data_IF_195735972691
#
_entry.id   IF_195735972691
#
_cell.length_a   1.000
_cell.length_b   1.000
_cell.length_c   1.000
_cell.angle_alpha   90.00
_cell.angle_beta   90.00
_cell.angle_gamma   90.00
#
_symmetry.space_group_name_H-M   'P 1'
#
loop_
_entity.id
_entity.type
_entity.pdbx_description
1 polymer ?
#
# COMPACT_ATOMS: atom_id res chain seq x y z
N UNK A 1 36.44 -2.64 -24.94
CA UNK A 1 35.98 -2.64 -23.13
C UNK A 1 35.72 -0.86 -23.00
N UNK A 2 34.47 -0.72 -23.16
CA UNK A 2 33.68 0.70 -22.71
C UNK A 2 34.71 1.39 -21.68
N UNK A 3 35.52 2.52 -22.16
CA UNK A 3 36.01 3.31 -20.83
C UNK A 3 34.90 4.29 -20.42
N UNK A 4 33.51 3.67 -20.41
CA UNK A 4 32.69 4.86 -19.92
C UNK A 4 31.55 4.27 -18.47
N UNK A 5 32.38 3.44 -17.85
CA UNK A 5 31.57 2.81 -16.81
C UNK A 5 31.55 3.57 -15.33
N UNK A 6 33.02 4.61 -15.49
CA UNK A 6 33.22 5.11 -14.49
C UNK A 6 33.00 6.58 -14.05
N UNK A 7 31.55 7.23 -14.52
CA UNK A 7 31.61 8.57 -14.45
C UNK A 7 29.72 8.48 -14.02
N UNK A 8 29.41 6.90 -13.72
CA UNK A 8 28.05 6.95 -13.21
C UNK A 8 27.73 7.53 -11.85
N UNK A 9 27.13 8.59 -11.16
CA UNK A 9 26.85 9.07 -9.87
C UNK A 9 26.01 7.90 -9.17
N UNK A 10 26.46 7.90 -8.06
CA UNK A 10 25.95 6.57 -7.55
C UNK A 10 24.52 6.60 -7.57
N UNK A 11 23.21 6.18 -7.72
CA UNK A 11 21.73 6.28 -7.43
C UNK A 11 21.47 6.98 -6.36
N UNK A 12 20.37 8.07 -5.88
CA UNK A 12 20.89 8.17 -4.18
C UNK A 12 19.66 6.91 -4.30
N UNK A 13 19.64 6.38 -2.53
CA UNK A 13 18.63 5.36 -2.17
C UNK A 13 17.61 5.20 -2.49
N UNK A 14 16.61 6.23 -2.63
CA UNK A 14 15.26 6.23 -3.00
C UNK A 14 15.41 5.86 -4.65
N UNK A 15 16.22 6.53 -5.40
CA UNK A 15 15.99 5.82 -6.85
C UNK A 15 16.51 4.73 -6.91
N UNK A 16 17.47 4.12 -6.27
CA UNK A 16 17.80 2.64 -5.92
C UNK A 16 16.87 1.75 -5.50
N UNK A 17 15.66 2.21 -4.99
CA UNK A 17 14.85 1.76 -4.45
C UNK A 17 13.86 1.69 -5.44
N UNK A 18 13.25 2.54 -5.87
CA UNK A 18 12.86 2.55 -7.35
C UNK A 18 13.16 1.86 -9.03
N UNK A 19 14.23 1.94 -8.73
CA UNK A 19 14.54 0.96 -9.70
C UNK A 19 14.76 -0.78 -9.54
N UNK A 20 14.87 -0.97 -8.16
CA UNK A 20 14.46 -2.23 -7.59
C UNK A 20 13.01 -2.87 -7.71
N UNK A 21 12.01 -1.79 -7.59
CA UNK A 21 10.37 -1.87 -7.56
C UNK A 21 10.13 -2.29 -9.41
N UNK A 22 10.94 -1.22 -9.97
CA UNK A 22 10.52 -1.35 -11.38
C UNK A 22 11.34 -2.78 -12.07
N UNK A 23 12.24 -3.22 -11.28
CA UNK A 23 13.16 -4.49 -11.66
C UNK A 23 12.00 -5.97 -10.91
N UNK A 24 11.48 -5.49 -10.22
CA UNK A 24 10.69 -6.16 -9.37
C UNK A 24 9.30 -6.96 -10.18
N UNK A 25 8.60 -5.62 -10.26
CA UNK A 25 7.27 -5.57 -10.94
C UNK A 25 7.58 -6.25 -12.53
N UNK A 26 8.71 -5.72 -13.62
CA UNK A 26 8.94 -6.38 -14.66
C UNK A 26 9.34 -7.79 -14.88
N UNK A 27 9.95 -8.57 -13.58
CA UNK A 27 9.71 -9.93 -13.50
C UNK A 27 8.68 -10.58 -13.27
N UNK A 28 8.23 -10.04 -12.31
CA UNK A 28 6.75 -10.64 -11.89
C UNK A 28 5.75 -10.68 -12.60
N UNK A 29 5.17 -9.60 -13.17
CA UNK A 29 4.00 -8.98 -13.79
C UNK A 29 3.95 -9.13 -14.97
N UNK A 30 5.64 -7.90 -16.00
CA UNK A 30 5.48 -7.61 -16.82
C UNK A 30 4.81 -6.90 -17.50
N UNK A 31 5.27 -6.22 -18.82
CA UNK A 31 6.01 -7.04 -19.49
C UNK A 31 7.00 -6.36 -19.67
N UNK A 32 8.35 -7.33 -19.50
CA UNK A 32 9.82 -6.83 -18.79
C UNK A 32 10.04 -6.05 -20.28
N UNK A 33 10.20 -6.50 -21.73
CA UNK A 33 10.78 -6.15 -22.78
C UNK A 33 9.51 -5.19 -23.37
N UNK A 34 8.66 -4.51 -22.75
CA UNK A 34 7.90 -3.32 -23.13
C UNK A 34 6.65 -4.24 -23.91
N UNK A 35 5.77 -3.08 -24.85
CA UNK A 35 4.85 -3.67 -24.78
C UNK A 35 4.55 -4.63 -26.33
N UNK A 36 5.57 -4.74 -26.96
CA UNK A 36 5.48 -5.39 -28.00
C UNK A 36 6.82 -6.49 -27.80
N UNK A 37 6.76 -6.91 -26.68
CA UNK A 37 7.66 -8.13 -25.75
C UNK A 37 8.10 -9.31 -26.34
N UNK A 38 9.28 -10.01 -27.05
CA UNK A 38 9.39 -11.14 -27.04
C UNK A 38 9.91 -12.20 -25.59
N UNK A 39 9.14 -12.80 -25.64
CA UNK A 39 9.25 -14.09 -24.98
C UNK A 39 9.93 -14.99 -25.54
N UNK A 40 11.22 -15.25 -25.21
CA UNK A 40 11.93 -17.23 -25.65
C UNK A 40 11.94 -17.48 -24.48
N UNK A 41 10.96 -18.42 -24.11
CA UNK A 41 10.89 -19.16 -22.83
C UNK A 41 9.32 -20.52 -23.40
N UNK A 42 9.25 -21.40 -22.98
CA UNK A 42 8.10 -22.32 -23.38
C UNK A 42 6.99 -22.01 -23.04
N UNK A 43 6.27 -21.35 -21.50
CA UNK A 43 5.62 -20.95 -21.37
C UNK A 43 5.45 -19.04 -21.07
N UNK A 44 4.51 -18.48 -21.31
CA UNK A 44 4.53 -16.98 -20.64
C UNK A 44 3.60 -16.85 -19.45
N UNK A 45 3.14 -17.65 -18.60
CA UNK A 45 2.56 -18.06 -17.43
C UNK A 45 3.85 -18.78 -16.79
N UNK A 46 4.85 -19.21 -17.41
CA UNK A 46 6.25 -19.60 -16.55
C UNK A 46 7.12 -18.29 -15.97
N UNK A 47 7.06 -17.12 -17.55
CA UNK A 47 7.92 -15.52 -17.53
C UNK A 47 7.06 -14.83 -15.96
N UNK A 48 5.73 -14.84 -16.17
CA UNK A 48 4.97 -13.80 -15.28
C UNK A 48 4.23 -14.75 -14.83
N UNK A 49 4.14 -14.50 -13.27
CA UNK A 49 3.30 -15.45 -12.21
C UNK A 49 2.04 -14.72 -11.50
N UNK A 50 2.71 -13.53 -11.78
CA UNK A 50 1.12 -12.54 -11.55
C UNK A 50 0.08 -12.00 -12.50
N UNK A 51 -0.66 -11.46 -12.30
CA UNK A 51 -1.80 -10.38 -13.33
C UNK A 51 -2.20 -11.70 -14.67
N UNK A 52 -2.65 -12.86 -14.28
CA UNK A 52 -2.75 -14.25 -15.49
C UNK A 52 -4.56 -14.14 -15.23
N UNK A 53 -5.27 -14.09 -16.18
CA UNK A 53 -6.67 -15.12 -16.40
C UNK A 53 -6.54 -16.21 -16.99
N UNK A 54 -7.31 -17.24 -16.69
CA UNK A 54 -7.29 -18.34 -17.52
C UNK A 54 -8.68 -18.41 -18.11
N UNK A 55 -8.49 -19.24 -19.30
CA UNK A 55 -8.98 -19.30 -20.34
C UNK A 55 -10.02 -20.64 -19.45
N UNK A 56 -11.25 -20.32 -20.03
CA UNK A 56 -12.24 -21.62 -19.80
C UNK A 56 -11.91 -22.95 -20.61
N UNK A 57 -11.57 -23.71 -19.27
CA UNK A 57 -11.47 -25.18 -19.62
C UNK A 57 -12.39 -25.91 -20.38
N UNK A 58 -12.64 -26.82 -21.60
CA UNK A 58 -13.69 -27.90 -21.70
C UNK A 58 -14.14 -28.93 -20.40
N UNK A 59 -14.92 -28.78 -20.27
CA UNK A 59 -16.00 -29.99 -19.53
C UNK A 59 -15.18 -31.25 -19.55
N UNK A 60 -14.55 -31.76 -20.23
CA UNK A 60 -14.01 -32.95 -20.67
C UNK A 60 -12.26 -33.35 -19.63
N UNK A 61 -12.02 -32.33 -19.30
CA UNK A 61 -11.11 -32.98 -18.38
C UNK A 61 -11.30 -32.90 -17.02
N UNK A 62 -10.65 -34.51 -16.75
CA UNK A 62 -11.41 -35.30 -15.43
C UNK A 62 -11.35 -34.34 -14.11
N UNK A 63 -11.92 -33.06 -13.74
CA UNK A 63 -12.13 -32.38 -12.84
C UNK A 63 -13.39 -31.88 -12.79
N UNK A 64 -14.44 -32.25 -12.94
CA UNK A 64 -15.45 -31.59 -12.95
C UNK A 64 -15.91 -31.57 -11.75
N UNK A 65 -16.20 -30.14 -11.13
CA UNK A 65 -17.42 -29.78 -10.42
C UNK A 65 -17.19 -28.53 -9.63
N UNK A 66 -17.45 -27.52 -10.50
CA UNK A 66 -17.46 -25.99 -10.06
C UNK A 66 -18.29 -24.93 -11.19
N UNK A 67 -18.65 -25.38 -11.70
CA UNK A 67 -18.95 -24.50 -12.66
C UNK A 67 -20.38 -23.89 -12.53
N UNK A 68 -20.93 -23.73 -11.31
CA UNK A 68 -22.17 -23.55 -10.57
C UNK A 68 -21.91 -22.14 -9.96
N UNK A 69 -21.31 -21.44 -9.85
CA UNK A 69 -21.15 -20.09 -9.03
C UNK A 69 -22.18 -19.20 -9.66
N UNK A 70 -22.76 -19.14 -10.53
CA UNK A 70 -23.46 -17.65 -10.94
C UNK A 70 -24.62 -17.91 -11.43
N UNK A 71 -25.32 -18.88 -11.04
CA UNK A 71 -26.84 -19.11 -10.45
C UNK A 71 -27.27 -19.14 -8.97
N UNK A 72 -26.38 -18.66 -8.11
CA UNK A 72 -27.27 -18.39 -6.74
C UNK A 72 -27.35 -17.14 -6.50
N UNK A 73 -28.07 -16.45 -7.21
CA UNK A 73 -28.85 -15.02 -7.33
C UNK A 73 -30.14 -14.83 -6.46
N UNK A 74 -30.55 -15.94 -5.32
CA UNK A 74 -31.77 -15.67 -4.31
C UNK A 74 -31.59 -16.25 -2.75
N UNK A 75 -30.49 -15.78 -2.80
CA UNK A 75 -29.51 -15.65 -1.03
C UNK A 75 -28.29 -15.04 -0.79
N UNK A 76 -27.64 -13.99 -1.52
CA UNK A 76 -26.62 -13.21 -0.58
C UNK A 76 -27.46 -12.29 -0.29
N UNK A 77 -27.62 -12.88 1.30
CA UNK A 77 -27.66 -11.95 2.20
C UNK A 77 -26.79 -10.84 2.86
N UNK A 78 -27.27 -9.73 3.45
CA UNK A 78 -26.44 -8.44 3.24
C UNK A 78 -25.33 -8.39 4.24
N UNK A 79 -24.43 -9.84 4.33
CA UNK A 79 -23.25 -9.33 4.92
C UNK A 79 -22.27 -9.43 4.31
N UNK A 80 -22.00 -9.94 3.02
CA UNK A 80 -20.24 -10.09 2.17
C UNK A 80 -19.79 -8.67 2.39
N UNK A 81 -20.83 -7.45 2.28
CA UNK A 81 -20.02 -5.94 2.00
C UNK A 81 -20.22 -5.62 3.78
N UNK A 82 -20.29 -6.24 4.64
CA UNK A 82 -20.16 -5.69 6.40
C UNK A 82 -18.43 -6.96 6.84
N UNK A 83 -18.43 -7.62 5.88
CA UNK A 83 -17.12 -8.60 6.30
C UNK A 83 -16.14 -8.00 6.58
N UNK A 84 -15.61 -6.33 5.44
CA UNK A 84 -14.64 -5.85 6.00
C UNK A 84 -14.63 -4.66 7.10
N UNK A 85 -15.46 -4.87 8.02
CA UNK A 85 -15.84 -4.17 8.99
C UNK A 85 -15.85 -5.41 10.14
N UNK A 86 -14.61 -5.88 10.91
CA UNK A 86 -14.58 -6.92 12.04
C UNK A 86 -13.85 -7.29 12.61
N UNK A 87 -13.21 -6.17 13.26
CA UNK A 87 -12.43 -6.31 14.31
C UNK A 87 -13.04 -7.22 15.44
N UNK A 88 -12.97 -8.57 16.21
CA UNK A 88 -13.67 -9.33 16.39
C UNK A 88 -13.02 -10.52 17.14
N UNK A 89 -13.02 -10.57 18.83
CA UNK A 89 -12.08 -10.98 19.56
C UNK A 89 -12.36 -12.52 19.18
N UNK A 90 -11.54 -12.95 19.37
CA UNK A 90 -11.27 -14.59 19.50
C UNK A 90 -9.84 -14.93 20.40
N UNK A 91 -10.24 -14.92 21.82
CA UNK A 91 -9.44 -15.64 22.40
C UNK A 91 -9.47 -17.07 22.59
N UNK A 92 -8.71 -17.98 21.94
CA UNK A 92 -8.24 -19.18 22.04
C UNK A 92 -6.64 -19.60 22.05
N UNK A 93 -6.29 -19.59 23.44
CA UNK A 93 -5.30 -20.16 23.63
C UNK A 93 -5.20 -21.72 23.08
N UNK A 94 -4.82 -22.32 22.46
CA UNK A 94 -3.93 -23.25 22.24
C UNK A 94 -3.48 -24.38 20.75
N UNK A 95 -2.37 -23.98 20.40
CA UNK A 95 -2.02 -24.51 19.43
C UNK A 95 -2.27 -25.82 18.54
N UNK A 96 -3.22 -26.78 18.07
CA UNK A 96 -3.02 -27.93 17.36
C UNK A 96 -1.93 -27.81 16.41
N UNK A 97 -1.27 -28.50 16.14
CA UNK A 97 -0.91 -28.43 14.60
C UNK A 97 -0.95 -28.66 13.42
N UNK A 98 -1.31 -28.00 12.86
CA UNK A 98 -2.14 -27.97 11.40
C UNK A 98 -1.91 -29.48 10.62
N UNK A 99 -3.16 -30.12 10.05
CA UNK A 99 -2.65 -31.35 9.39
C UNK A 99 -2.85 -30.44 7.89
N UNK A 100 -1.81 -30.98 7.13
CA UNK A 100 -1.28 -30.20 5.87
C UNK A 100 -2.50 -29.93 5.18
N UNK A 101 -2.44 -28.66 4.78
CA UNK A 101 -3.20 -28.28 3.64
C UNK A 101 -3.96 -29.25 2.71
N UNK A 102 -4.62 -29.68 2.50
CA UNK A 102 -5.22 -30.81 1.29
C UNK A 102 -4.50 -29.59 -0.34
N UNK A 103 -3.63 -30.20 -0.95
CA UNK A 103 -3.08 -29.91 -2.25
C UNK A 103 -4.58 -28.87 -3.07
N UNK A 104 -4.08 -27.93 -2.50
CA UNK A 104 -5.22 -26.86 -3.35
C UNK A 104 -5.01 -26.90 -4.78
N UNK A 105 -6.21 -27.81 -5.51
CA UNK A 105 -6.25 -27.20 -7.11
C UNK A 105 -5.96 -26.47 -7.27
N UNK A 106 -4.37 -25.40 -7.88
CA UNK A 106 -4.64 -23.98 -8.11
C UNK A 106 -5.54 -23.32 -9.31
N UNK A 107 -6.79 -23.61 -8.64
CA UNK A 107 -7.69 -22.55 -9.29
C UNK A 107 -7.40 -21.21 -9.65
N UNK A 108 -6.68 -21.32 -10.80
CA UNK A 108 -6.25 -19.79 -11.77
C UNK A 108 -7.30 -19.30 -11.80
N UNK A 109 -7.18 -17.54 -11.79
CA UNK A 109 -8.71 -17.17 -11.56
C UNK A 109 -9.01 -16.50 -13.16
N UNK A 110 -10.06 -16.60 -13.51
CA UNK A 110 -10.62 -16.55 -14.71
C UNK A 110 -11.32 -14.88 -14.91
N UNK A 111 -11.31 -14.33 -14.57
CA UNK A 111 -11.87 -12.86 -13.86
C UNK A 111 -11.48 -11.77 -13.01
N UNK A 112 -11.05 -10.57 -12.71
CA UNK A 112 -10.89 -9.78 -12.16
C UNK A 112 -12.07 -8.31 -11.91
N UNK A 113 -12.17 -7.76 -11.41
CA UNK A 113 -13.21 -6.92 -10.90
C UNK A 113 -13.31 -5.33 -9.84
N UNK A 114 -14.02 -4.76 -9.97
CA UNK A 114 -13.61 -3.76 -8.65
C UNK A 114 -15.23 -3.61 -8.62
N UNK A 115 -15.71 -3.07 -7.23
CA UNK A 115 -17.14 -2.42 -6.61
C UNK A 115 -16.55 -0.93 -6.30
N UNK A 116 -16.79 -0.04 -6.84
CA UNK A 116 -16.83 1.98 -6.37
C UNK A 116 -18.08 2.29 -6.06
N UNK A 117 -17.76 3.51 -5.52
CA UNK A 117 -19.07 4.56 -5.38
C UNK A 117 -18.80 5.49 -6.14
N UNK A 118 -20.14 6.02 -6.99
CA UNK A 118 -20.10 7.28 -7.46
C UNK A 118 -21.22 8.37 -7.03
N UNK A 119 -20.90 9.21 -7.49
CA UNK A 119 -22.06 10.44 -7.00
C UNK A 119 -23.26 9.99 -7.82
N UNK A 120 -24.15 10.19 -7.00
CA UNK A 120 -25.46 10.04 -7.35
C UNK A 120 -26.23 10.90 -8.42
N UNK A 121 -25.15 11.92 -8.69
CA UNK A 121 -25.59 13.21 -9.64
C UNK A 121 -25.47 12.38 -11.15
N UNK A 122 -24.00 12.20 -11.00
CA UNK A 122 -23.29 11.31 -12.31
C UNK A 122 -24.52 10.52 -12.94
N UNK A 123 -24.25 10.54 -14.68
CA UNK A 123 -25.14 10.13 -15.47
C UNK A 123 -24.84 9.05 -16.06
N UNK A 124 -23.12 9.06 -16.37
CA UNK A 124 -22.71 7.85 -16.84
C UNK A 124 -21.31 7.94 -16.63
N UNK A 125 -20.56 6.58 -16.73
CA UNK A 125 -19.14 6.40 -16.88
C UNK A 125 -18.54 5.60 -17.99
N UNK A 126 -17.07 5.93 -17.87
CA UNK A 126 -16.38 5.49 -19.46
C UNK A 126 -15.95 4.14 -18.74
N UNK A 127 -15.38 3.13 -19.41
CA UNK A 127 -14.94 1.75 -18.77
C UNK A 127 -13.58 1.44 -19.57
N UNK A 128 -12.58 1.34 -19.71
CA UNK A 128 -11.54 0.89 -20.83
C UNK A 128 -11.11 -0.48 -19.95
N UNK A 129 -10.80 -1.55 -21.01
CA UNK A 129 -10.18 -2.98 -20.39
C UNK A 129 -9.07 -3.03 -21.59
N UNK A 130 -7.94 -3.31 -20.23
CA UNK A 130 -6.45 -3.63 -21.18
C UNK A 130 -5.96 -4.60 -20.71
N UNK A 131 -5.22 -5.31 -21.56
CA UNK A 131 -4.77 -7.08 -21.53
C UNK A 131 -2.90 -6.84 -22.52
N UNK A 132 -2.44 -8.16 -22.19
CA UNK A 132 -1.51 -8.85 -22.94
C UNK A 132 -1.76 -9.49 -23.60
N UNK A 133 -1.55 -9.96 -25.13
CA UNK A 133 -1.95 -11.40 -25.28
C UNK A 133 -0.74 -11.54 -26.23
N UNK A 134 -0.23 -13.39 -26.15
CA UNK A 134 0.81 -13.53 -26.62
C UNK A 134 0.59 -14.32 -27.53
N UNK A 135 1.20 -14.41 -28.88
CA UNK A 135 0.73 -15.12 -29.88
C UNK A 135 2.25 -15.82 -30.15
N UNK A 136 2.80 -17.54 -30.67
CA UNK A 136 3.51 -18.00 -30.50
C UNK A 136 4.06 -18.03 -32.49
N UNK A 137 5.09 -17.10 -32.41
CA UNK A 137 5.83 -16.64 -33.70
C UNK A 137 6.87 -17.08 -34.02
N UNK A 138 7.70 -17.24 -35.13
CA UNK A 138 8.83 -17.19 -35.86
C UNK A 138 9.55 -16.33 -34.49
N UNK A 139 11.16 -16.45 -34.50
CA UNK A 139 11.72 -15.20 -34.12
C UNK A 139 11.92 -14.52 -35.46
N UNK A 140 11.95 -12.70 -35.12
CA UNK A 140 12.06 -12.25 -36.03
C UNK A 140 13.24 -12.24 -36.57
N UNK A 141 14.52 -12.65 -36.02
CA UNK A 141 16.12 -12.40 -36.45
C UNK A 141 16.00 -13.86 -37.40
N UNK A 142 16.34 -14.01 -38.06
CA UNK A 142 16.47 -15.02 -39.23
C UNK A 142 17.97 -16.20 -38.58
N UNK A 143 19.01 -15.23 -38.40
CA UNK A 143 20.01 -16.48 -37.45
C UNK A 143 19.93 -17.28 -36.35
N UNK A 144 18.76 -16.80 -35.39
CA UNK A 144 17.83 -17.11 -34.07
C UNK A 144 17.36 -19.02 -34.68
N UNK A 145 18.30 -19.45 -35.24
CA UNK A 145 18.06 -20.78 -35.70
C UNK A 145 18.13 -22.36 -34.25
N UNK A 146 16.89 -23.65 -34.61
CA UNK A 146 17.04 -24.67 -33.91
C UNK A 146 18.59 -25.68 -34.38
N UNK A 147 19.18 -26.12 -33.57
CA UNK A 147 20.25 -27.14 -34.32
C UNK A 147 19.55 -27.84 -35.87
N UNK A 148 18.60 -27.88 -36.31
CA UNK A 148 18.22 -28.16 -37.12
C UNK A 148 17.97 -27.62 -38.51
N UNK A 149 18.24 -26.05 -38.33
CA UNK A 149 18.58 -25.18 -38.75
C UNK A 149 16.91 -24.03 -39.17
N UNK A 150 15.75 -24.62 -38.45
CA UNK A 150 14.38 -24.03 -38.50
C UNK A 150 14.53 -23.02 -37.60
N UNK A 151 13.88 -21.80 -37.87
CA UNK A 151 13.95 -20.68 -36.83
C UNK A 151 13.22 -21.28 -35.46
N UNK A 152 13.91 -20.47 -34.72
CA UNK A 152 12.89 -21.14 -33.36
C UNK A 152 11.67 -19.84 -32.74
N UNK A 153 11.15 -20.81 -32.41
CA UNK A 153 9.59 -20.04 -32.08
C UNK A 153 9.65 -19.19 -30.90
N UNK A 154 9.04 -18.04 -30.74
CA UNK A 154 9.18 -17.19 -29.48
C UNK A 154 7.59 -16.67 -29.10
N UNK A 155 7.40 -16.49 -28.27
CA UNK A 155 5.73 -15.24 -27.86
C UNK A 155 6.28 -14.29 -28.09
N UNK A 156 5.20 -13.70 -28.94
CA UNK A 156 5.54 -12.04 -29.40
C UNK A 156 4.18 -11.63 -28.68
N UNK A 157 4.21 -10.44 -27.50
CA UNK A 157 3.37 -9.50 -26.64
C UNK A 157 2.42 -9.21 -28.18
N UNK A 158 1.54 -8.83 -27.99
CA UNK A 158 0.45 -7.57 -28.52
C UNK A 158 -0.71 -7.25 -27.34
N UNK A 159 -0.17 -5.85 -27.44
CA UNK A 159 -1.15 -5.27 -26.92
C UNK A 159 -2.83 -5.61 -27.45
N UNK A 160 -3.70 -5.48 -26.73
CA UNK A 160 -5.14 -6.55 -26.39
C UNK A 160 -6.26 -5.34 -25.94
N UNK A 161 -8.11 -5.09 -26.15
CA UNK A 161 -8.03 -4.18 -25.45
C UNK A 161 -7.70 -2.83 -26.01
N UNK A 162 -8.13 -1.82 -25.04
CA UNK A 162 -7.98 -0.16 -25.17
C UNK A 162 -9.05 0.56 -25.95
N UNK A 163 -10.03 0.14 -25.74
CA UNK A 163 -11.27 0.66 -26.32
C UNK A 163 -12.53 0.85 -25.09
N UNK A 164 -12.76 2.18 -25.09
CA UNK A 164 -13.42 3.05 -24.42
C UNK A 164 -15.12 2.93 -24.65
N UNK A 165 -15.42 2.47 -23.40
CA UNK A 165 -16.88 2.03 -23.90
C UNK A 165 -18.24 3.22 -22.84
N UNK A 166 -18.72 4.05 -22.83
CA UNK A 166 -19.69 4.53 -22.01
C UNK A 166 -20.75 3.97 -21.82
N UNK A 167 -20.98 4.26 -20.55
CA UNK A 167 -22.21 3.33 -19.82
C UNK A 167 -22.91 4.20 -19.00
N UNK A 168 -24.47 4.32 -19.64
CA UNK A 168 -25.64 5.42 -18.61
C UNK A 168 -25.67 5.04 -17.39
N UNK A 169 -25.39 5.25 -16.55
CA UNK A 169 -26.21 4.65 -15.06
C UNK A 169 -27.37 4.84 -14.82
N UNK A 170 -27.66 3.26 -14.57
CA UNK A 170 -29.44 3.32 -14.78
C UNK A 170 -29.01 1.73 -13.79
N UNK A 171 -30.26 1.60 -12.65
CA UNK A 171 -30.07 0.50 -12.27
C UNK A 171 -30.45 -0.92 -12.53
N UNK A 172 -29.55 -1.79 -12.70
CA UNK A 172 -29.48 -3.09 -13.18
C UNK A 172 -28.16 -3.19 -13.84
N UNK A 173 -28.01 -4.37 -15.14
CA UNK A 173 -26.96 -5.23 -15.54
C UNK A 173 -26.04 -3.92 -16.18
N UNK A 174 -24.64 -4.17 -15.99
CA UNK A 174 -23.55 -3.48 -17.46
C UNK A 174 -23.46 -4.94 -18.30
N UNK A 175 -23.08 -4.69 -19.27
CA UNK A 175 -22.74 -5.80 -20.38
C UNK A 175 -23.61 -6.39 -20.59
N UNK A 176 -22.88 -7.69 -21.16
CA UNK A 176 -21.91 -8.04 -21.24
C UNK A 176 -21.29 -7.02 -22.84
N UNK A 177 -20.20 -6.34 -22.10
CA UNK A 177 -19.89 -5.98 -23.52
C UNK A 177 -18.09 -6.14 -23.96
N UNK A 178 -17.66 -6.12 -25.47
CA UNK A 178 -16.15 -7.09 -25.33
C UNK A 178 -15.67 -5.77 -25.54
N UNK A 179 -14.09 -5.36 -24.80
CA UNK A 179 -13.42 -4.37 -25.49
C UNK A 179 -12.47 -5.03 -26.56
N UNK A 180 -12.45 -5.56 -27.49
CA UNK A 180 -11.66 -5.81 -28.43
C UNK A 180 -12.07 -6.66 -29.21
N UNK A 181 -12.85 -6.46 -30.76
CA UNK A 181 -13.36 -7.29 -31.74
C UNK A 181 -12.76 -8.58 -31.76
N UNK A 182 -11.11 -8.97 -31.49
CA UNK A 182 -10.62 -9.88 -31.95
C UNK A 182 -10.55 -10.87 -31.11
N UNK A 183 -10.94 -10.28 -29.78
CA UNK A 183 -11.32 -11.58 -28.87
C UNK A 183 -12.51 -10.88 -27.80
N UNK A 184 -13.52 -11.66 -28.71
CA UNK A 184 -14.73 -11.41 -28.27
C UNK A 184 -15.63 -11.96 -26.93
N UNK A 185 -14.84 -13.20 -26.47
CA UNK A 185 -14.67 -14.11 -25.67
C UNK A 185 -14.73 -13.39 -24.29
N UNK A 186 -13.44 -12.33 -24.73
CA UNK A 186 -13.38 -11.46 -23.09
C UNK A 186 -14.48 -10.40 -23.06
N UNK A 187 -15.19 -10.07 -21.81
CA UNK A 187 -15.81 -9.80 -21.55
C UNK A 187 -15.94 -8.41 -20.30
N UNK A 188 -16.58 -7.31 -20.39
CA UNK A 188 -17.23 -6.60 -19.05
C UNK A 188 -18.36 -6.89 -19.13
N UNK A 189 -18.53 -6.95 -17.88
CA UNK A 189 -19.94 -6.90 -16.76
C UNK A 189 -20.18 -7.06 -15.78
N UNK A 190 -21.32 -6.32 -15.47
CA UNK A 190 -21.30 -5.47 -14.31
C UNK A 190 -22.93 -5.70 -13.58
N UNK A 191 -22.76 -4.72 -12.75
CA UNK A 191 -23.93 -4.34 -12.33
C UNK A 191 -24.26 -2.64 -11.67
N UNK A 192 -24.87 -1.87 -11.70
CA UNK A 192 -25.52 -0.33 -10.85
C UNK A 192 -26.47 -1.07 -10.17
N UNK A 193 -26.02 -0.21 -8.65
CA UNK A 193 -27.55 -0.57 -8.07
C UNK A 193 -27.22 0.95 -7.22
N UNK A 194 -28.59 1.65 -7.13
CA UNK A 194 -28.70 2.88 -6.14
C UNK A 194 -28.46 2.57 -4.45
N UNK A 195 -27.55 3.09 -3.84
CA UNK A 195 -27.32 2.89 -2.45
C UNK A 195 -27.69 4.75 -1.87
N UNK A 196 -28.44 4.77 -0.99
CA UNK A 196 -28.83 6.49 -1.16
C UNK A 196 -29.06 7.54 -1.73
N UNK A 197 -27.74 8.65 -2.04
CA UNK A 197 -27.66 9.75 -3.13
C UNK A 197 -26.32 8.97 -3.99
N UNK A 198 -25.46 7.96 -3.80
CA UNK A 198 -24.71 6.95 -4.37
C UNK A 198 -25.25 6.13 -5.29
N UNK A 199 -24.40 6.12 -6.24
CA UNK A 199 -24.36 4.71 -7.33
C UNK A 199 -23.71 3.78 -6.31
N UNK A 200 -23.93 2.40 -6.78
CA UNK A 200 -22.96 1.54 -5.99
C UNK A 200 -22.44 0.65 -7.48
N UNK A 201 -21.25 0.33 -8.39
CA UNK A 201 -20.95 0.00 -9.23
C UNK A 201 -20.24 -1.52 -8.96
N UNK A 202 -20.77 -2.46 -9.50
CA UNK A 202 -19.47 -3.30 -9.95
C UNK A 202 -19.30 -3.68 -11.07
N UNK A 203 -17.62 -3.41 -11.35
CA UNK A 203 -17.56 -4.12 -12.85
C UNK A 203 -16.49 -5.18 -12.68
N UNK A 204 -16.67 -6.35 -13.90
CA UNK A 204 -15.52 -7.65 -14.23
C UNK A 204 -15.36 -7.49 -15.31
N UNK A 205 -13.86 -7.81 -15.53
CA UNK A 205 -13.34 -8.49 -16.69
C UNK A 205 -13.53 -9.89 -16.66
N UNK A 206 -13.78 -10.51 -17.23
CA UNK A 206 -13.79 -11.76 -17.67
C UNK A 206 -13.05 -12.36 -18.55
N UNK A 207 -12.13 -13.73 -18.97
CA UNK A 207 -11.56 -14.14 -19.70
C UNK A 207 -12.84 -15.46 -20.45
N UNK A 208 -13.54 -15.41 -21.17
CA UNK A 208 -14.65 -16.34 -21.45
C UNK A 208 -13.97 -16.85 -23.14
N UNK A 209 -12.78 -16.86 -23.11
CA UNK A 209 -12.01 -17.36 -24.02
C UNK A 209 -11.91 -19.13 -24.31
N UNK A 210 -12.03 -20.05 -24.97
CA UNK A 210 -11.52 -21.15 -24.79
C UNK A 210 -10.50 -21.61 -24.95
N UNK A 211 -9.77 -22.39 -23.70
CA UNK A 211 -8.29 -23.52 -24.14
C UNK A 211 -8.10 -24.20 -25.13
N UNK A 212 -7.07 -23.76 -26.09
CA UNK A 212 -6.73 -24.13 -27.48
C UNK A 212 -6.18 -25.21 -27.20
N UNK A 213 -7.32 -26.76 -27.98
CA UNK A 213 -6.78 -27.82 -27.66
C UNK A 213 -5.41 -28.28 -28.50
N UNK A 214 -4.89 -29.37 -27.72
CA UNK A 214 -3.76 -29.55 -27.97
C UNK A 214 -3.99 -30.92 -29.72
N UNK A 215 -3.65 -29.99 -30.67
CA UNK A 215 -3.43 -31.26 -32.12
C UNK A 215 -2.93 -32.31 -31.37
N UNK A 216 -3.85 -33.53 -31.97
CA UNK A 216 -2.98 -35.00 -31.93
C UNK A 216 -2.39 -35.61 -32.37
N UNK A 217 -1.08 -34.82 -33.28
CA UNK A 217 -0.53 -35.20 -34.52
C UNK A 217 0.64 -34.44 -34.59
N UNK A 218 0.88 -33.38 -33.38
CA UNK A 218 2.23 -32.40 -33.32
C UNK A 218 2.94 -33.03 -32.06
N UNK A 219 4.53 -32.81 -32.85
CA UNK A 219 5.68 -33.03 -31.48
C UNK A 219 5.47 -31.98 -30.77
N UNK A 220 6.32 -32.46 -29.18
CA UNK A 220 6.34 -31.80 -28.15
C UNK A 220 6.44 -30.29 -27.52
N UNK A 221 6.34 -29.44 -29.07
CA UNK A 221 6.76 -28.29 -28.93
C UNK A 221 5.86 -27.20 -28.97
N UNK A 222 4.58 -28.03 -29.26
CA UNK A 222 3.58 -26.91 -29.04
C UNK A 222 2.32 -26.69 -27.94
N UNK A 223 2.68 -25.86 -26.99
CA UNK A 223 1.71 -25.37 -25.66
C UNK A 223 1.17 -24.16 -26.47
N UNK A 224 0.05 -24.48 -27.18
CA UNK A 224 -0.53 -22.81 -27.57
C UNK A 224 -1.48 -23.06 -26.66
N UNK A 225 -1.67 -23.13 -25.58
CA UNK A 225 -2.62 -22.45 -24.32
C UNK A 225 -2.43 -21.10 -24.29
N UNK A 226 -1.41 -20.72 -23.95
CA UNK A 226 -0.63 -18.89 -23.55
C UNK A 226 -1.81 -18.02 -24.31
N UNK A 227 -2.07 -18.62 -25.58
CA UNK A 227 -2.67 -17.35 -26.32
C UNK A 227 -4.13 -17.08 -26.10
N UNK A 228 -4.76 -18.25 -24.94
CA UNK A 228 -6.25 -17.99 -24.59
C UNK A 228 -5.93 -17.40 -23.27
N UNK A 229 -4.83 -16.90 -22.83
CA UNK A 229 -5.21 -16.19 -21.65
C UNK A 229 -4.49 -14.59 -21.30
N UNK A 230 -5.56 -13.92 -20.48
CA UNK A 230 -4.92 -12.44 -20.59
C UNK A 230 -3.75 -12.46 -19.68
N UNK A 231 -2.79 -11.49 -19.81
CA UNK A 231 -2.02 -10.97 -19.16
C UNK A 231 -1.79 -9.66 -18.86
N UNK A 232 -1.60 -9.70 -17.47
CA UNK A 232 -1.78 -7.74 -17.18
C UNK A 232 -3.01 -6.91 -17.31
N UNK A 233 -3.89 -7.83 -16.99
CA UNK A 233 -5.18 -7.18 -17.23
C UNK A 233 -5.29 -5.83 -16.72
N UNK A 234 -5.98 -5.20 -16.93
CA UNK A 234 -6.19 -3.51 -16.69
C UNK A 234 -7.96 -3.31 -16.90
N UNK A 235 -8.67 -2.96 -15.74
CA UNK A 235 -9.91 -2.21 -15.73
C UNK A 235 -9.72 -0.95 -15.42
N UNK A 236 -9.68 0.09 -16.07
CA UNK A 236 -10.10 0.89 -16.22
C UNK A 236 -11.39 2.14 -15.88
N UNK A 237 -12.12 2.96 -14.72
CA UNK A 237 -13.45 3.94 -14.51
C UNK A 237 -12.68 5.19 -14.74
N UNK A 238 -13.37 6.08 -15.59
CA UNK A 238 -13.56 7.19 -15.57
C UNK A 238 -14.90 8.43 -15.58
N UNK A 239 -15.07 9.18 -15.57
CA UNK A 239 -15.78 10.14 -15.70
C UNK A 239 -16.14 10.41 -17.25
N UNK A 240 -17.20 10.19 -18.49
CA UNK A 240 -16.71 10.84 -19.77
C UNK A 240 -16.35 12.32 -20.20
N UNK A 241 -16.46 13.11 -19.03
CA UNK A 241 -15.94 14.51 -19.03
C UNK A 241 -14.97 14.83 -18.01
N UNK A 242 -14.41 13.52 -17.47
CA UNK A 242 -12.47 13.96 -16.77
C UNK A 242 -13.17 14.36 -15.52
N UNK A 243 -14.40 14.73 -14.80
CA UNK A 243 -15.23 15.15 -13.56
C UNK A 243 -14.83 14.49 -12.92
N UNK A 244 -14.58 14.58 -11.22
CA UNK A 244 -14.19 14.06 -10.35
C UNK A 244 -15.38 13.13 -9.55
N UNK A 245 -16.12 12.33 -10.20
CA UNK A 245 -17.01 11.37 -9.82
C UNK A 245 -17.30 10.64 -8.74
N UNK A 246 -16.29 9.76 -8.45
CA UNK A 246 -16.31 8.80 -7.82
C UNK A 246 -15.79 9.75 -6.30
N UNK A 247 -16.67 9.09 -5.51
CA UNK A 247 -16.91 9.37 -4.16
C UNK A 247 -16.01 8.14 -2.70
N UNK A 248 -15.75 8.94 -1.70
CA UNK A 248 -15.64 7.97 -0.91
C UNK A 248 -16.44 7.12 0.01
N UNK A 249 -16.01 5.44 -0.02
CA UNK A 249 -16.80 4.90 0.47
C UNK A 249 -17.43 5.43 1.84
N UNK A 250 -18.78 5.23 2.62
CA UNK A 250 -18.98 5.45 4.06
C UNK A 250 -18.16 4.54 5.20
N UNK A 251 -17.59 5.47 5.78
CA UNK A 251 -16.79 4.46 6.77
C UNK A 251 -17.51 4.34 7.99
N UNK A 252 -18.71 5.23 8.49
CA UNK A 252 -18.90 5.08 9.46
C UNK A 252 -19.55 3.83 10.45
N UNK A 253 -18.83 3.09 10.76
CA UNK A 253 -19.35 1.84 11.88
C UNK A 253 -19.73 2.51 13.32
N UNK A 254 -20.75 2.91 13.40
CA UNK A 254 -21.43 3.55 14.39
C UNK A 254 -21.66 2.20 15.81
N UNK A 255 -21.00 0.99 15.69
CA UNK A 255 -20.88 0.34 16.84
C UNK A 255 -19.27 0.59 17.48
N UNK A 256 -18.06 1.33 16.46
CA UNK A 256 -17.00 1.59 17.05
C UNK A 256 -16.74 1.72 18.26
N UNK A 257 -15.65 1.21 18.90
CA UNK A 257 -14.78 1.87 20.02
C UNK A 257 -14.12 2.96 20.40
N UNK A 258 -13.64 3.02 21.27
CA UNK A 258 -12.73 4.11 21.44
C UNK A 258 -11.44 4.46 20.65
N UNK A 259 -10.90 3.27 20.21
CA UNK A 259 -10.02 2.97 19.58
C UNK A 259 -10.24 3.41 18.18
N UNK A 260 -11.34 2.31 18.17
CA UNK A 260 -11.32 2.27 16.13
C UNK A 260 -11.92 3.72 16.09
N UNK A 261 -12.15 4.59 16.67
CA UNK A 261 -12.61 6.15 16.35
C UNK A 261 -11.86 6.97 16.49
N UNK A 262 -10.80 6.60 17.16
CA UNK A 262 -9.32 7.38 17.37
C UNK A 262 -8.30 7.16 16.11
N UNK A 263 -8.41 5.95 15.73
CA UNK A 263 -8.13 5.74 14.54
C UNK A 263 -8.28 5.91 13.24
N UNK A 264 -10.32 5.85 13.19
CA UNK A 264 -11.05 6.41 11.95
C UNK A 264 -10.58 8.18 12.12
N UNK A 265 -10.28 8.86 12.58
CA UNK A 265 -9.84 10.16 13.11
C UNK A 265 -8.87 10.41 12.43
N UNK A 266 -7.61 9.85 12.83
CA UNK A 266 -5.96 9.67 12.63
C UNK A 266 -5.83 9.75 10.74
N UNK A 267 -6.55 8.77 10.56
CA UNK A 267 -7.03 8.38 8.98
C UNK A 267 -7.98 8.93 8.10
N UNK A 268 -8.34 9.83 8.42
CA UNK A 268 -9.79 10.19 8.38
C UNK A 268 -9.93 11.06 6.54
N UNK A 269 -8.61 11.30 6.05
CA UNK A 269 -8.20 11.92 5.00
C UNK A 269 -7.87 10.65 3.92
N UNK A 270 -7.30 9.64 4.23
CA UNK A 270 -6.61 7.96 4.07
C UNK A 270 -8.32 7.53 3.43
N UNK A 271 -8.99 7.03 2.35
CA UNK A 271 -10.08 6.88 1.96
C UNK A 271 -10.36 6.11 0.92
N UNK A 272 -11.23 5.18 0.49
CA UNK A 272 -11.54 4.01 0.04
C UNK A 272 -12.20 4.27 -0.85
N UNK A 273 -12.44 4.59 -1.88
CA UNK A 273 -13.35 4.83 -3.39
C UNK A 273 -13.98 3.25 -3.97
N UNK A 274 -12.87 1.99 -3.57
CA UNK A 274 -13.38 0.99 -4.09
C UNK A 274 -13.24 -0.08 -3.80
N UNK A 275 -12.95 -1.18 -4.22
CA UNK A 275 -12.74 -2.62 -3.51
C UNK A 275 -12.55 -3.10 -4.71
N UNK A 276 -11.37 -4.35 -4.69
CA UNK A 276 -11.08 -4.84 -5.99
C UNK A 276 -11.57 -6.29 -5.56
N UNK A 277 -11.52 -6.99 -6.79
CA UNK A 277 -12.32 -8.49 -6.45
C UNK A 277 -10.97 -9.41 -6.95
N UNK A 278 -10.35 -9.66 -6.51
CA UNK A 278 -9.29 -11.09 -6.94
C UNK A 278 -7.75 -10.02 -7.82
N UNK A 279 -8.05 -8.28 -7.11
CA UNK A 279 -7.09 -7.08 -7.89
C UNK A 279 -7.58 -6.43 -6.23
N UNK A 280 -6.14 -5.60 -6.33
CA UNK A 280 -6.03 -4.36 -5.49
C UNK A 280 -6.89 -3.16 -6.69
N UNK A 281 -7.06 -1.95 -6.06
CA UNK A 281 -7.73 -0.30 -6.64
C UNK A 281 -6.91 0.35 -6.48
N UNK A 282 -6.34 1.27 -7.58
CA UNK A 282 -5.60 2.33 -7.42
C UNK A 282 -6.62 3.38 -7.58
N UNK A 283 -6.39 4.33 -7.15
CA UNK A 283 -7.55 5.81 -7.47
C UNK A 283 -6.35 6.90 -7.42
N UNK A 284 -6.89 7.65 -8.61
CA UNK A 284 -6.28 8.96 -8.93
C UNK A 284 -7.43 10.15 -8.55
N UNK A 285 -6.68 10.61 -7.27
CA UNK A 285 -7.02 11.78 -6.56
C UNK A 285 -7.58 12.93 -7.17
N UNK A 286 -8.24 13.70 -7.26
CA UNK A 286 -8.85 15.19 -7.67
C UNK A 286 -7.92 15.99 -6.96
N UNK A 287 -7.08 16.95 -7.90
CA UNK A 287 -6.23 18.09 -7.15
C UNK A 287 -6.79 18.75 -6.04
N UNK A 288 -6.31 18.12 -4.89
CA UNK A 288 -6.42 19.20 -3.83
C UNK A 288 -7.72 18.65 -2.71
N UNK A 289 -8.10 17.42 -3.24
CA UNK A 289 -9.32 16.89 -2.80
C UNK A 289 -9.07 15.71 -2.14
N UNK A 290 -9.23 14.84 -1.22
CA UNK A 290 -9.10 13.84 -0.84
C UNK A 290 -10.31 12.42 -0.43
N UNK A 291 -11.16 13.35 -0.91
CA UNK A 291 -12.64 12.49 -1.04
C UNK A 291 -13.22 11.84 -2.24
N UNK A 292 -12.83 13.08 -3.30
CA UNK A 292 -12.91 12.38 -4.59
C UNK A 292 -12.00 12.29 -5.11
N UNK A 293 -12.32 11.23 -6.53
CA UNK A 293 -11.15 11.00 -7.47
C UNK A 293 -11.85 11.34 -8.53
N UNK A 294 -10.78 11.38 -9.62
CA UNK A 294 -11.23 11.43 -11.25
C UNK A 294 -10.83 10.04 -11.94
N UNK A 295 -10.34 9.14 -11.41
CA UNK A 295 -10.01 7.64 -11.93
C UNK A 295 -9.76 6.67 -11.12
N UNK A 296 -10.62 5.94 -11.25
CA UNK A 296 -10.02 4.04 -10.98
C UNK A 296 -9.59 3.19 -11.82
N UNK A 297 -8.70 2.51 -10.79
CA UNK A 297 -8.13 1.30 -12.09
C UNK A 297 -7.69 0.30 -11.45
N UNK A 298 -7.63 -1.07 -11.95
CA UNK A 298 -7.46 -2.62 -10.85
C UNK A 298 -6.24 -2.39 -10.97
N UNK A 299 -5.21 -3.07 -9.78
CA UNK A 299 -3.68 -3.12 -10.04
C UNK A 299 -3.21 -4.20 -9.42
N UNK A 300 -2.56 -5.00 -10.08
CA UNK A 300 -2.32 -6.38 -9.56
C UNK A 300 -0.94 -6.05 -8.55
N UNK A 301 0.01 -5.79 -8.79
CA UNK A 301 0.83 -5.11 -7.60
C UNK A 301 0.95 -4.08 -7.31
N UNK A 302 -0.34 -3.68 -6.16
CA UNK A 302 -0.28 -1.87 -5.80
C UNK A 302 1.56 -1.78 -4.80
N UNK A 303 1.14 -0.70 -4.81
CA UNK A 303 2.87 0.01 -4.24
C UNK A 303 1.69 0.92 -3.75
N UNK A 304 2.39 1.39 -2.19
CA UNK A 304 1.82 2.70 -1.10
C UNK A 304 3.43 3.06 -0.85
N UNK A 305 3.57 4.93 -0.67
CA UNK A 305 4.48 5.35 -0.06
C UNK A 305 4.49 5.60 1.53
N UNK A 306 4.94 5.22 2.44
CA UNK A 306 4.57 5.35 3.53
C UNK A 306 5.86 5.89 4.22
N UNK A 307 4.98 7.62 4.62
CA UNK A 307 5.94 8.32 4.34
C UNK A 307 6.79 8.32 6.24
N UNK A 308 7.94 8.51 5.70
CA UNK A 308 8.78 8.62 7.09
C UNK A 308 8.79 9.25 8.14
N UNK A 309 8.56 9.16 9.44
CA UNK A 309 8.22 9.69 11.03
C UNK A 309 9.66 10.45 11.01
N UNK A 310 9.73 11.60 11.14
CA UNK A 310 10.70 12.46 11.75
C UNK A 310 10.21 12.91 12.55
N UNK A 311 11.09 13.47 13.94
CA UNK A 311 10.34 14.05 14.99
C UNK A 311 10.64 15.37 14.59
N UNK A 312 9.94 16.42 15.41
CA UNK A 312 10.21 17.95 15.07
C UNK A 312 11.59 18.32 15.37
N UNK A 313 11.94 19.16 14.59
CA UNK A 313 13.14 20.50 15.17
C UNK A 313 12.69 21.73 15.41
N UNK A 314 14.09 22.34 15.61
CA UNK A 314 13.98 23.68 15.90
C UNK A 314 13.29 24.40 15.00
N UNK A 315 13.41 24.37 13.43
CA UNK A 315 12.66 24.78 12.23
C UNK A 315 11.31 24.55 12.48
N UNK A 316 10.64 23.48 12.93
CA UNK A 316 9.28 23.24 13.06
C UNK A 316 8.97 24.05 14.27
N UNK A 317 9.56 23.61 15.56
CA UNK A 317 8.88 24.38 17.02
C UNK A 317 10.28 24.89 17.66
N UNK A 318 10.49 26.38 17.15
CA UNK A 318 11.17 27.24 18.33
C UNK A 318 11.27 26.73 19.13
N UNK A 319 11.30 26.40 20.24
CA UNK A 319 11.46 26.25 21.91
C UNK A 319 12.25 24.72 22.03
N UNK A 320 11.95 23.67 20.89
CA UNK A 320 13.01 22.42 20.90
C UNK A 320 14.40 23.00 20.59
N UNK A 321 14.74 24.15 19.96
CA UNK A 321 16.16 24.80 19.96
C UNK A 321 16.56 24.49 21.29
N UNK A 322 15.59 25.31 22.09
CA UNK A 322 16.21 25.55 23.88
C UNK A 322 16.23 24.70 24.73
N UNK A 323 16.00 23.18 24.25
CA UNK A 323 15.96 22.55 24.96
C UNK A 323 17.54 21.55 25.17
N UNK A 324 17.78 20.89 26.29
CA UNK A 324 19.18 20.15 26.08
C UNK A 324 18.82 18.61 26.17
N UNK A 325 19.02 18.47 24.61
CA UNK A 325 19.18 17.11 24.08
C UNK A 325 20.69 16.21 24.24
N UNK A 326 21.86 16.92 23.83
CA UNK A 326 22.81 16.25 24.15
C UNK A 326 23.20 15.58 25.62
N UNK A 327 23.08 13.83 25.75
CA UNK A 327 23.42 12.89 26.77
C UNK A 327 24.53 13.02 27.29
N UNK A 328 25.68 13.39 27.01
CA UNK A 328 26.64 14.18 27.98
C UNK A 328 26.59 15.44 28.59
N UNK A 329 25.61 16.41 27.91
CA UNK A 329 25.56 17.53 28.75
C UNK A 329 24.45 17.38 29.89
N UNK A 330 23.31 16.67 29.80
CA UNK A 330 23.00 15.98 30.44
C UNK A 330 23.40 15.49 31.42
N UNK A 331 24.37 14.71 31.57
CA UNK A 331 24.84 13.81 32.94
C UNK A 331 25.81 14.79 33.61
N UNK A 332 26.04 16.07 32.96
CA UNK A 332 27.24 16.81 33.55
C UNK A 332 26.07 18.14 34.52
N UNK A 333 24.97 17.92 34.11
CA UNK A 333 24.62 18.92 34.90
C UNK A 333 24.53 19.25 36.35
N UNK A 334 24.32 20.49 36.96
CA UNK A 334 24.56 20.13 38.40
C UNK A 334 23.16 20.41 38.91
N UNK A 335 23.13 20.26 40.25
CA UNK A 335 21.66 19.98 41.27
C UNK A 335 20.98 21.84 40.60
N UNK A 336 19.69 21.87 40.60
CA UNK A 336 19.26 22.81 39.81
C UNK A 336 19.05 23.59 38.37
N UNK A 337 19.82 22.93 37.78
CA UNK A 337 20.13 23.66 36.33
C UNK A 337 18.98 22.74 35.00
N UNK A 338 18.62 21.71 35.62
CA UNK A 338 17.64 20.76 35.15
C UNK A 338 16.55 21.16 34.66
N UNK A 339 15.76 21.93 35.47
CA UNK A 339 14.28 22.53 35.18
C UNK A 339 14.93 23.69 34.35
N UNK A 340 15.54 24.75 33.74
CA UNK A 340 16.08 25.44 32.53
C UNK A 340 16.59 24.73 31.42
N UNK A 341 16.91 22.93 31.77
CA UNK A 341 17.56 22.97 30.84
C UNK A 341 16.23 21.93 29.54
N UNK A 342 15.22 21.72 30.73
CA UNK A 342 14.34 20.72 30.05
C UNK A 342 12.89 21.52 30.54
N UNK A 343 12.38 22.86 30.74
CA UNK A 343 11.41 23.20 30.66
C UNK A 343 10.71 23.97 29.30
N UNK A 344 11.58 23.81 28.68
CA UNK A 344 11.32 24.25 26.76
C UNK A 344 10.42 23.12 26.15
N UNK A 345 10.91 21.74 26.72
CA UNK A 345 10.26 21.21 26.40
C UNK A 345 8.71 21.06 26.84
N UNK A 346 8.63 21.12 27.81
CA UNK A 346 7.06 20.75 28.75
C UNK A 346 6.22 22.29 28.13
N UNK A 347 7.10 23.51 27.72
CA UNK A 347 6.79 24.39 27.18
C UNK A 347 5.94 24.63 25.72
N UNK A 348 6.90 24.26 24.89
CA UNK A 348 6.91 23.69 23.43
C UNK A 348 5.92 22.48 22.90
N UNK A 349 5.49 21.35 24.14
CA UNK A 349 4.44 20.51 24.53
C UNK A 349 3.33 21.05 24.18
N UNK A 350 2.98 22.37 25.20
CA UNK A 350 1.63 22.79 25.98
C UNK A 350 1.45 23.47 24.72
N UNK A 351 2.17 24.20 23.84
CA UNK A 351 1.53 25.17 22.90
C UNK A 351 1.44 24.43 21.37
N UNK A 352 1.56 23.19 21.81
CA UNK A 352 1.06 21.96 20.44
C UNK A 352 0.22 22.24 21.10
N UNK A 353 -0.67 21.46 22.44
CA UNK A 353 -1.59 21.42 23.05
C UNK A 353 -2.52 22.20 22.76
N UNK A 354 -2.38 23.59 22.90
CA UNK A 354 -3.12 24.41 23.26
C UNK A 354 -3.51 25.05 21.73
N UNK A 355 -2.77 24.33 20.59
CA UNK A 355 -3.00 24.98 19.16
C UNK A 355 -3.85 23.45 18.63
N UNK A 356 -3.28 22.44 19.02
CA UNK A 356 -4.28 21.24 18.83
C UNK A 356 -6.05 21.63 19.09
N UNK A 357 -6.59 21.58 20.41
CA UNK A 357 -7.24 22.50 21.31
C UNK A 357 -8.60 23.61 20.15
N UNK A 358 -7.38 24.27 19.97
CA UNK A 358 -7.84 25.55 19.10
C UNK A 358 -8.38 25.03 18.05
N UNK A 359 -8.05 23.62 17.20
CA UNK A 359 -8.68 23.15 15.66
C UNK A 359 -9.92 22.63 16.13
N UNK A 360 -10.18 22.39 17.68
CA UNK A 360 -11.48 21.98 18.10
C UNK A 360 -12.90 23.04 18.06
N UNK A 361 -12.62 24.12 18.47
CA UNK A 361 -13.61 25.99 18.82
C UNK A 361 -13.97 25.65 16.66
N UNK A 362 -13.02 25.27 16.29
CA UNK A 362 -14.14 25.65 14.56
C UNK A 362 -13.42 24.82 13.83
N UNK A 363 -13.94 23.28 14.17
CA UNK A 363 -13.59 22.10 13.65
C UNK A 363 -13.76 22.43 11.86
N UNK A 364 -12.25 21.51 10.98
CA UNK A 364 -13.11 21.19 9.78
C UNK A 364 -14.47 20.12 9.39
N UNK A 365 -15.09 20.50 8.44
CA UNK A 365 -16.22 19.59 8.64
C UNK A 365 -15.40 17.80 8.15
N UNK A 366 -14.31 17.52 8.06
CA UNK A 366 -14.05 16.30 8.04
C UNK A 366 -13.97 15.77 9.63
N UNK A 367 -13.21 16.95 10.66
CA UNK A 367 -13.43 16.78 11.76
C UNK A 367 -14.01 16.93 12.94
N UNK A 368 -15.17 17.58 12.68
CA UNK A 368 -16.57 17.49 13.46
C UNK A 368 -16.95 15.95 13.66
N UNK A 369 -16.85 15.09 13.55
CA UNK A 369 -17.65 14.14 12.93
C UNK A 369 -16.68 13.21 14.31
N UNK A 370 -15.27 13.83 14.69
CA UNK A 370 -14.60 12.97 15.62
C UNK A 370 -13.98 13.97 17.31
N UNK A 371 -15.08 15.34 17.00
CA UNK A 371 -14.92 15.78 18.31
C UNK A 371 -14.84 15.40 19.92
N UNK A 372 -15.36 13.94 20.18
CA UNK A 372 -15.20 13.15 21.58
C UNK A 372 -13.82 12.70 21.25
N UNK A 373 -13.01 11.66 20.19
CA UNK A 373 -12.32 11.37 20.12
C UNK A 373 -11.07 12.08 20.65
N UNK A 374 -11.20 13.73 19.52
CA UNK A 374 -9.97 14.41 19.43
C UNK A 374 -10.03 14.99 20.89
N UNK A 375 -11.26 15.37 21.72
CA UNK A 375 -11.23 15.92 22.92
C UNK A 375 -10.56 14.62 24.09
N UNK A 376 -10.65 13.24 23.64
CA UNK A 376 -10.35 12.09 24.77
C UNK A 376 -8.40 12.34 24.67
N UNK A 377 -8.08 12.50 23.34
CA UNK A 377 -6.78 12.73 23.08
C UNK A 377 -6.39 13.45 23.94
N UNK A 378 -6.51 15.02 23.26
CA UNK A 378 -5.83 16.30 24.06
C UNK A 378 -6.14 15.69 25.75
N UNK A 379 -7.03 15.03 26.43
CA UNK A 379 -6.82 15.16 27.74
C UNK A 379 -5.57 13.96 28.08
N UNK A 380 -5.46 12.51 27.59
CA UNK A 380 -4.64 11.87 27.62
C UNK A 380 -3.05 13.06 27.43
N UNK A 381 -3.24 14.18 26.12
CA UNK A 381 -1.64 14.78 25.99
C UNK A 381 -1.54 15.62 27.15
N UNK A 382 -2.74 16.43 27.75
CA UNK A 382 -2.59 17.20 29.49
C UNK A 382 -2.19 16.19 30.15
N UNK A 383 -2.87 15.26 30.55
CA UNK A 383 -1.72 14.69 31.77
C UNK A 383 -0.58 13.71 31.10
N UNK A 384 -0.19 13.54 30.15
CA UNK A 384 1.09 13.04 30.17
C UNK A 384 2.26 14.55 29.92
N UNK A 385 1.63 15.55 29.53
CA UNK A 385 2.65 16.86 29.84
C UNK A 385 2.56 17.03 31.49
N UNK A 386 1.55 16.89 32.35
CA UNK A 386 1.70 17.23 33.96
C UNK A 386 2.55 16.18 34.39
N UNK A 387 2.70 14.84 33.78
CA UNK A 387 3.41 14.00 34.17
C UNK A 387 5.49 14.52 33.92
N UNK A 388 5.64 14.80 32.67
CA UNK A 388 6.54 15.08 32.09
C UNK A 388 7.31 16.41 33.46
N UNK A 389 6.59 17.27 33.77
CA UNK A 389 6.69 18.26 34.40
C UNK A 389 7.14 17.80 35.85
N UNK A 390 6.23 17.35 36.43
CA UNK A 390 6.66 16.21 37.78
C UNK A 390 7.76 15.70 37.70
N UNK A 391 7.92 15.29 36.64
CA UNK A 391 9.31 14.34 36.46
C UNK A 391 10.74 15.23 36.70
N UNK A 392 10.59 16.46 36.03
CA UNK A 392 11.16 17.31 35.45
C UNK A 392 11.41 17.94 37.22
N UNK A 393 10.03 18.47 38.04
CA UNK A 393 10.00 19.08 39.05
C UNK A 393 11.00 18.21 40.55
N UNK A 394 10.52 16.63 40.33
CA UNK A 394 11.46 15.49 40.94
C UNK A 394 12.97 15.73 40.90
N UNK A 395 13.25 16.05 39.50
CA UNK A 395 14.87 16.51 39.33
C UNK A 395 15.61 17.45 40.40
N UNK A 396 14.42 18.05 40.43
CA UNK A 396 15.19 19.45 41.21
C UNK A 396 15.07 19.22 42.82
N UNK A 397 14.34 18.39 43.36
CA UNK A 397 13.80 18.10 44.49
C UNK A 397 14.28 16.88 45.23
N UNK A 398 14.82 15.80 44.69
CA UNK A 398 15.25 14.76 44.92
C UNK A 398 16.53 14.58 44.58
N UNK A 399 17.63 14.39 45.34
CA UNK A 399 19.60 14.75 44.97
C UNK A 399 18.96 12.77 44.15
N UNK A 400 18.58 11.56 44.76
CA UNK A 400 18.84 10.31 44.26
C UNK A 400 18.21 9.96 43.06
N UNK A 401 17.23 11.17 42.51
CA UNK A 401 16.64 10.53 41.22
C UNK A 401 17.63 11.69 40.03
N UNK A 402 17.96 12.69 40.70
CA UNK A 402 19.12 13.34 40.19
C UNK A 402 20.15 12.67 39.41
N UNK A 403 20.99 12.43 40.56
CA UNK A 403 21.84 11.03 40.51
C UNK A 403 21.77 10.19 39.27
N UNK A 404 20.21 9.53 39.44
CA UNK A 404 20.28 8.35 38.45
C UNK A 404 20.18 8.64 37.10
N UNK A 405 18.93 10.18 37.12
CA UNK A 405 19.09 10.42 35.78
C UNK A 405 20.37 10.76 35.35
N UNK A 406 21.12 11.41 35.61
CA UNK A 406 22.44 11.92 35.13
C UNK A 406 23.28 10.31 34.93
N UNK A 407 23.44 9.66 35.88
CA UNK A 407 23.89 8.14 35.25
C UNK A 407 23.58 7.28 34.11
N UNK A 408 21.96 7.26 34.26
CA UNK A 408 20.97 7.16 32.55
C UNK A 408 21.76 7.97 31.21
N UNK A 409 21.51 9.03 31.45
CA UNK A 409 22.33 9.44 30.48
C UNK A 409 23.72 9.43 30.36
N UNK A 410 24.50 9.36 31.08
CA UNK A 410 26.04 8.84 30.96
C UNK A 410 25.72 7.49 30.24
N UNK A 411 25.51 6.47 30.64
CA UNK A 411 25.58 5.11 30.02
C UNK A 411 24.66 5.37 28.76
N UNK A 412 23.60 5.80 28.23
CA UNK A 412 23.06 5.95 27.23
C UNK A 412 24.24 6.94 25.99
N UNK A 413 24.43 7.87 26.62
CA UNK A 413 25.63 8.60 25.89
C UNK A 413 27.36 7.13 25.35
N UNK A 414 27.19 6.99 26.10
CA UNK A 414 28.75 5.57 26.43
C UNK A 414 28.40 4.68 25.18
N UNK A 415 26.96 3.85 25.66
CA UNK A 415 26.45 3.24 25.01
C UNK A 415 26.11 3.51 22.87
N UNK A 416 25.79 4.28 22.50
CA UNK A 416 25.32 5.31 21.62
C UNK A 416 26.59 5.08 21.07
N UNK A 417 27.63 6.11 21.28
CA UNK A 417 29.10 6.55 20.77
C UNK A 417 29.50 4.68 20.13
N UNK A 418 29.90 3.64 21.65
CA UNK A 418 30.38 2.78 21.03
C UNK A 418 29.57 2.04 20.14
N UNK A 419 28.85 1.80 19.77
CA UNK A 419 27.97 1.49 18.99
C UNK A 419 27.74 2.07 17.34
N UNK A 420 27.61 3.18 17.74
CA UNK A 420 28.42 3.82 16.32
C UNK A 420 30.11 3.83 16.06
N UNK A 421 30.63 3.53 16.57
CA UNK A 421 31.78 3.36 16.29
C UNK A 421 32.53 1.61 15.52
N UNK A 422 31.56 0.70 16.84
CA UNK A 422 31.69 -0.78 16.04
C UNK A 422 30.71 -1.05 14.81
N UNK A 423 30.05 0.02 14.18
CA UNK A 423 28.99 -0.68 13.03
C UNK A 423 30.55 0.68 12.17
N UNK A 424 31.06 1.68 12.20
CA UNK A 424 31.99 1.96 11.47
C UNK A 424 33.30 1.23 11.01
N UNK A 425 33.46 0.42 12.21
CA UNK A 425 34.62 -0.35 12.43
C UNK A 425 34.34 -1.71 11.22
N UNK A 426 33.05 -2.02 11.07
CA UNK A 426 32.62 -3.35 10.46
C UNK A 426 32.41 -2.43 9.01
N UNK A 427 32.60 -1.57 8.71
CA UNK A 427 33.14 -1.09 7.39
C UNK A 427 34.13 -0.85 6.78
N UNK A 428 35.06 -1.57 7.80
CA UNK A 428 36.49 -1.48 7.31
C UNK A 428 37.23 0.15 7.37
N UNK A 429 36.10 1.32 8.51
CA UNK A 429 36.60 2.56 8.47
C UNK A 429 37.87 2.63 9.74
N UNK A 430 38.30 3.49 9.17
CA UNK A 430 39.45 3.83 10.25
C UNK A 430 39.08 4.98 10.79
N UNK A 431 37.97 5.01 11.64
CA UNK A 431 37.54 5.98 12.76
C UNK A 431 38.41 6.23 14.21
N UNK A 432 38.55 6.95 14.87
CA UNK A 432 38.60 7.05 16.31
C UNK A 432 37.17 6.78 16.83
N UNK A 433 37.25 6.70 18.18
CA UNK A 433 36.22 6.91 19.29
C UNK A 433 35.73 8.28 19.42
N UNK A 434 36.95 9.38 19.74
CA UNK A 434 36.44 10.48 19.86
C UNK A 434 36.11 11.13 18.08
N UNK A 435 36.45 10.99 17.28
CA UNK A 435 35.97 11.04 15.69
C UNK A 435 34.52 10.91 16.10
N UNK A 436 34.20 9.98 16.23
CA UNK A 436 32.76 9.60 16.74
C UNK A 436 31.61 10.37 17.76
N UNK A 437 32.37 10.40 19.13
CA UNK A 437 31.90 11.74 20.30
C UNK A 437 31.87 12.92 19.85
N UNK A 438 30.89 13.13 18.81
CA UNK A 438 30.20 14.20 18.25
C UNK A 438 28.77 14.76 19.13
N UNK A 439 28.42 16.16 19.29
CA UNK A 439 26.88 16.07 19.60
C UNK A 439 25.62 15.90 18.45
N UNK A 440 26.33 15.48 17.78
CA UNK A 440 24.72 15.06 16.63
C UNK A 440 25.00 13.54 17.01
N UNK A 441 25.70 12.74 17.43
CA UNK A 441 25.36 11.20 18.01
C UNK A 441 24.99 11.15 18.96
N UNK A 442 25.24 11.67 19.99
CA UNK A 442 24.85 11.41 21.39
C UNK A 442 23.53 12.59 21.93
N UNK A 443 22.62 13.11 20.67
CA UNK A 443 21.84 13.75 21.34
C UNK A 443 20.12 12.87 21.02
N UNK A 444 19.53 12.80 22.80
CA UNK A 444 17.99 12.50 22.45
C UNK A 444 17.29 12.76 21.32
N UNK A 445 16.02 12.42 20.94
CA UNK A 445 15.20 12.85 20.34
C UNK A 445 13.90 13.16 21.17
N UNK A 446 13.52 14.38 20.61
CA UNK A 446 12.63 15.02 22.22
C UNK A 446 11.25 13.92 22.83
N UNK A 447 10.99 13.57 21.52
CA UNK A 447 9.75 12.29 22.72
C UNK A 447 10.78 11.18 23.55
N UNK A 448 11.95 10.87 23.07
CA UNK A 448 12.85 9.76 23.91
C UNK A 448 12.99 10.21 25.65
N UNK A 449 13.32 11.52 25.17
CA UNK A 449 13.12 12.38 26.47
C UNK A 449 11.87 12.49 27.28
N UNK A 450 11.24 13.03 27.04
CA UNK A 450 9.63 13.27 27.17
C UNK A 450 9.23 11.68 27.94
N UNK A 451 9.69 10.64 27.32
CA UNK A 451 9.19 9.51 27.79
C UNK A 451 10.23 9.07 29.26
N UNK A 452 11.24 9.07 29.01
CA UNK A 452 12.37 9.32 30.23
C UNK A 452 11.43 10.01 31.31
N UNK A 453 11.08 11.33 31.53
CA UNK A 453 10.80 12.05 32.00
C UNK A 453 8.79 12.05 32.89
N UNK A 454 8.34 11.76 31.84
CA UNK A 454 7.53 10.87 32.11
C UNK A 454 7.18 9.86 33.21
N UNK A 455 8.05 8.86 33.29
CA UNK A 455 8.28 7.81 33.72
C UNK A 455 8.97 8.36 35.57
N UNK A 456 9.64 9.29 35.68
CA UNK A 456 10.14 9.44 36.78
C UNK A 456 9.48 9.51 37.98
N UNK A 457 8.09 10.29 37.89
CA UNK A 457 7.09 9.95 39.23
C UNK A 457 6.53 9.16 39.38
#
# INVERSE_FOLDING_TARGET
MDENLVTRSVPSPYNLRSMLDDLVRSDLLGPAGGPDEIVDEPTVRGRYIVGVLAPTRPANSDTEKSDSLFDEDENIGEDQSDLALGGGDDDDEEGRADSAPPKAVSMMPAAIGLTFSVDGAATAIQVTARWGRYVRTAHPDPERVTKAGKPIRVWQRIPAGDRTETFALREGPIGPWSPDPSCPDVRVSGRVRRRGDEWSITLHLINGQREPQRPKRQSDEYDGKDSAWLFQPELIVTAPDGTPIFSRRPQLNHKADDEERAMAMLYRRDVEFGVGHGVAVHTDLAPGEWERAVSLRTEVMPTHEVAQMTPPTAADVPLLGEVLLDMRDLAQLEDGEFAAALNPLTAAYADWIAAQAQRLTTPTPDLTLYATAAMTNLNKARANLERIQAGIDLLAVDPQAAAAFRFANQAMWQQRIHTLYADRRRRDEKVTLDAVDQPENRRWRPFQLAFILLNLP
#
